data_IF_773264632882
#
_entry.id   IF_773264632882
#
_cell.length_a   1.000
_cell.length_b   1.000
_cell.length_c   1.000
_cell.angle_alpha   90.00
_cell.angle_beta   90.00
_cell.angle_gamma   90.00
#
_symmetry.space_group_name_H-M   'P 1'
#
loop_
_entity.id
_entity.type
_entity.pdbx_description
1 polymer ?
#
# COMPACT_ATOMS: atom_id res chain seq x y z
N UNK A 1 41.36 46.76 -59.16
CA UNK A 1 40.18 46.08 -59.32
C UNK A 1 39.82 45.45 -58.30
N UNK A 2 39.16 45.67 -57.05
CA UNK A 2 38.11 44.55 -56.24
C UNK A 2 36.94 45.15 -56.28
N UNK A 3 36.14 43.76 -56.20
CA UNK A 3 34.81 44.04 -54.97
C UNK A 3 35.01 42.45 -54.76
N UNK A 4 33.95 41.75 -53.84
CA UNK A 4 32.95 42.70 -53.22
C UNK A 4 33.15 41.71 -51.52
N UNK A 5 32.22 42.21 -50.46
CA UNK A 5 31.60 41.56 -50.05
C UNK A 5 30.98 40.72 -49.66
N UNK A 6 30.91 39.71 -49.01
CA UNK A 6 29.79 38.63 -49.23
C UNK A 6 29.25 38.96 -47.54
N UNK A 7 27.98 38.59 -47.29
CA UNK A 7 27.22 38.98 -46.75
C UNK A 7 26.20 37.67 -46.03
N UNK A 8 26.09 37.35 -45.35
CA UNK A 8 24.85 36.16 -44.76
C UNK A 8 24.51 35.38 -45.08
N UNK A 9 23.81 33.85 -44.33
CA UNK A 9 22.77 33.96 -43.45
C UNK A 9 22.89 33.03 -41.95
N UNK A 10 22.44 33.39 -41.14
CA UNK A 10 22.44 32.78 -39.72
C UNK A 10 21.32 32.20 -39.92
N UNK A 11 21.14 31.10 -40.12
CA UNK A 11 19.52 29.96 -40.02
C UNK A 11 19.68 29.36 -38.14
N UNK A 12 18.97 30.12 -37.37
CA UNK A 12 18.04 29.63 -36.37
C UNK A 12 17.67 28.53 -36.40
N UNK A 13 17.74 27.46 -36.15
CA UNK A 13 16.51 26.55 -35.98
C UNK A 13 15.83 26.30 -34.70
N UNK A 14 14.51 26.44 -34.32
CA UNK A 14 13.46 26.61 -33.69
C UNK A 14 13.41 24.76 -33.09
N UNK A 15 14.42 24.03 -32.32
CA UNK A 15 13.55 22.64 -31.60
C UNK A 15 12.56 23.08 -30.68
N UNK A 16 10.97 22.36 -31.37
CA UNK A 16 10.26 22.55 -30.79
C UNK A 16 10.41 21.32 -30.00
N UNK A 17 10.64 21.64 -28.42
CA UNK A 17 10.57 20.32 -27.42
C UNK A 17 9.04 20.36 -26.96
N UNK A 18 8.61 19.30 -27.04
CA UNK A 18 7.27 18.38 -26.66
C UNK A 18 7.62 18.25 -25.45
N UNK A 19 7.98 18.76 -24.27
CA UNK A 19 7.64 18.41 -22.92
C UNK A 19 5.95 17.45 -22.34
N UNK A 20 6.32 15.80 -22.30
CA UNK A 20 5.76 15.03 -22.11
C UNK A 20 5.63 15.49 -20.31
N UNK A 21 5.19 16.58 -19.85
CA UNK A 21 4.39 16.24 -18.79
C UNK A 21 3.87 15.60 -18.00
N UNK A 22 3.62 13.90 -17.94
CA UNK A 22 2.81 13.26 -17.33
C UNK A 22 3.02 12.99 -15.54
N UNK A 23 2.34 14.18 -15.19
CA UNK A 23 2.51 13.53 -13.39
C UNK A 23 0.77 13.02 -12.97
N UNK A 24 0.72 11.94 -13.16
CA UNK A 24 -0.36 10.90 -12.81
C UNK A 24 -0.99 9.57 -12.81
N UNK A 25 0.38 9.10 -13.07
CA UNK A 25 0.51 7.30 -12.63
C UNK A 25 0.49 6.43 -11.72
N UNK A 26 1.73 7.47 -11.05
CA UNK A 26 2.01 6.86 -9.91
C UNK A 26 0.74 6.26 -8.63
N UNK A 27 0.28 7.87 -8.70
CA UNK A 27 -0.78 6.52 -7.62
C UNK A 27 -1.88 6.11 -7.86
N UNK A 28 -2.42 6.30 -9.58
CA UNK A 28 -3.42 5.19 -9.88
C UNK A 28 -2.54 4.23 -9.59
N UNK A 29 -1.10 3.60 -10.22
CA UNK A 29 -0.96 2.18 -9.79
C UNK A 29 -0.70 1.74 -8.93
N UNK A 30 -0.94 2.81 -7.68
CA UNK A 30 -0.26 2.34 -6.16
C UNK A 30 -2.22 1.77 -5.57
N UNK A 31 -2.97 2.62 -6.21
CA UNK A 31 -4.46 2.01 -6.29
C UNK A 31 -5.07 0.43 -6.35
N UNK A 32 -4.36 0.53 -7.79
CA UNK A 32 -4.66 -0.46 -7.87
C UNK A 32 -3.53 -1.94 -7.48
N UNK A 33 -2.68 -1.40 -6.90
CA UNK A 33 -2.10 -2.59 -6.84
C UNK A 33 -2.48 -3.05 -5.35
N UNK A 34 -2.91 -2.02 -4.43
CA UNK A 34 -3.83 -2.45 -3.09
C UNK A 34 -4.84 -3.34 -3.14
N UNK A 35 -6.09 -2.59 -4.44
CA UNK A 35 -7.10 -3.52 -4.77
C UNK A 35 -6.60 -5.08 -5.25
N UNK A 36 -5.45 -5.28 -6.00
CA UNK A 36 -4.97 -6.28 -6.01
C UNK A 36 -4.45 -7.18 -5.06
N UNK A 37 -4.11 -6.54 -4.26
CA UNK A 37 -3.18 -7.48 -2.76
C UNK A 37 -5.00 -7.96 -2.23
N UNK A 38 -5.38 -7.03 -2.10
CA UNK A 38 -7.20 -7.39 -0.76
C UNK A 38 -8.16 -8.06 -1.82
N UNK A 39 -8.07 -8.35 -3.02
CA UNK A 39 -9.04 -9.27 -3.88
C UNK A 39 -7.78 -10.57 -3.93
N UNK A 40 -6.89 -10.45 -4.23
CA UNK A 40 -6.22 -11.53 -4.43
C UNK A 40 -5.91 -12.38 -3.00
N UNK A 41 -5.41 -11.82 -2.33
CA UNK A 41 -5.47 -12.15 -0.61
C UNK A 41 -6.81 -13.22 0.04
N UNK A 42 -8.06 -12.24 -0.38
CA UNK A 42 -8.92 -13.08 0.13
C UNK A 42 -9.34 -14.59 -0.89
N UNK A 43 -8.85 -14.42 -2.20
CA UNK A 43 -8.73 -15.61 -3.02
C UNK A 43 -7.50 -16.39 -2.69
N UNK A 44 -7.05 -16.44 -1.88
CA UNK A 44 -5.87 -16.83 -1.57
C UNK A 44 -4.47 -16.94 -2.41
N UNK A 45 -4.02 -16.04 -3.23
CA UNK A 45 -3.30 -16.23 -4.35
C UNK A 45 -3.08 -16.80 -5.56
N UNK A 46 -5.01 -16.71 -6.01
CA UNK A 46 -4.75 -17.53 -7.46
C UNK A 46 -3.89 -17.20 -8.73
N UNK A 47 -2.95 -18.32 -9.09
CA UNK A 47 -2.33 -18.20 -10.64
C UNK A 47 -2.52 -17.26 -11.25
N UNK A 48 -2.29 -15.96 -11.18
CA UNK A 48 -2.59 -14.81 -11.99
C UNK A 48 -1.55 -13.73 -12.19
N UNK A 49 -0.85 -13.36 -13.41
CA UNK A 49 0.00 -12.28 -13.43
C UNK A 49 -0.52 -11.08 -12.26
N UNK A 50 -1.64 -10.37 -12.18
CA UNK A 50 -2.50 -9.20 -11.19
C UNK A 50 -1.84 -10.15 -9.68
N UNK A 51 -2.48 -11.06 -9.22
CA UNK A 51 -2.22 -11.60 -8.07
C UNK A 51 -0.46 -11.83 -7.49
N UNK A 52 0.42 -12.49 -8.58
CA UNK A 52 1.72 -12.28 -8.60
C UNK A 52 1.88 -11.26 -8.36
N UNK A 53 1.95 -10.41 -8.81
CA UNK A 53 2.69 -8.70 -8.77
C UNK A 53 2.00 -8.27 -7.65
N UNK A 54 1.07 -8.50 -7.21
CA UNK A 54 0.11 -8.34 -5.66
C UNK A 54 1.32 -9.15 -4.58
N UNK A 55 1.55 -10.13 -4.79
CA UNK A 55 2.16 -10.80 -3.86
C UNK A 55 3.30 -10.15 -3.71
N UNK A 56 4.51 -9.70 -4.64
CA UNK A 56 5.44 -9.68 -4.49
C UNK A 56 5.34 -8.32 -4.36
N UNK A 57 4.60 -7.17 -4.05
CA UNK A 57 4.32 -5.90 -3.70
C UNK A 57 4.13 -5.96 -2.22
N UNK A 58 2.97 -7.45 -1.66
CA UNK A 58 2.74 -7.20 -0.35
C UNK A 58 4.07 -7.69 0.43
N UNK A 59 4.81 -8.71 -0.29
CA UNK A 59 5.83 -9.03 0.62
C UNK A 59 7.41 -8.05 0.85
N UNK A 60 7.25 -6.88 -0.33
CA UNK A 60 8.08 -6.13 -0.48
C UNK A 60 8.09 -4.89 0.81
N UNK A 61 6.57 -4.63 0.63
CA UNK A 61 6.17 -3.55 1.73
C UNK A 61 6.65 -4.19 3.30
N UNK A 62 6.52 -5.27 3.25
CA UNK A 62 7.40 -6.12 4.74
C UNK A 62 8.46 -6.04 4.54
N UNK A 63 9.73 -5.98 4.01
CA UNK A 63 10.99 -6.46 3.51
C UNK A 63 12.24 -5.84 3.01
N UNK A 64 13.18 -5.54 3.70
CA UNK A 64 13.49 -5.54 4.76
C UNK A 64 12.98 -4.27 5.96
N UNK A 65 13.40 -4.07 7.13
CA UNK A 65 13.10 -2.90 7.60
C UNK A 65 13.91 -2.15 7.25
N UNK A 66 13.02 -0.94 7.11
CA UNK A 66 11.65 -0.73 8.19
C UNK A 66 10.14 -1.45 7.42
N UNK A 67 9.90 -1.97 8.23
CA UNK A 67 8.28 -2.79 7.32
C UNK A 67 7.25 -1.42 7.47
N UNK A 68 6.54 -1.03 5.95
CA UNK A 68 5.09 -0.99 6.46
C UNK A 68 3.82 -1.82 6.02
N UNK A 69 2.90 -1.38 6.82
CA UNK A 69 1.52 -2.19 6.59
C UNK A 69 1.69 -3.20 5.18
N UNK A 70 1.57 -4.34 5.10
CA UNK A 70 1.34 -5.06 3.79
C UNK A 70 0.53 -4.56 2.74
N UNK A 71 -0.99 -4.25 3.38
CA UNK A 71 -2.28 -4.26 2.68
C UNK A 71 -2.17 -2.30 2.99
N UNK A 72 -3.24 -1.54 2.46
CA UNK A 72 -3.21 -0.52 2.31
C UNK A 72 -4.97 -0.49 2.13
N UNK A 73 -5.60 -0.69 2.93
CA UNK A 73 -7.10 -0.78 2.83
C UNK A 73 -7.68 0.09 1.94
N UNK A 74 -7.34 1.42 2.91
CA UNK A 74 -7.97 2.71 1.99
C UNK A 74 -7.08 3.20 1.14
N UNK A 75 -6.54 2.54 0.60
CA UNK A 75 -6.10 2.73 -1.34
C UNK A 75 -7.07 1.83 -2.28
N UNK A 76 -8.04 0.72 -1.54
CA UNK A 76 -8.57 0.19 -2.37
C UNK A 76 -10.26 0.45 -1.71
N UNK A 77 -11.01 1.37 -2.49
CA UNK A 77 -12.28 1.57 -1.89
C UNK A 77 -13.29 0.65 -2.98
N UNK A 78 -13.50 -0.60 -1.96
CA UNK A 78 -14.42 -1.41 -1.59
C UNK A 78 -15.90 -0.81 -1.37
N UNK A 79 -16.18 0.14 -1.73
CA UNK A 79 -17.91 0.06 -1.09
C UNK A 79 -17.72 1.20 -0.10
N UNK A 80 -17.12 1.75 0.51
CA UNK A 80 -16.91 3.01 1.08
C UNK A 80 -18.01 4.14 0.27
N UNK A 81 -19.04 4.33 0.81
CA UNK A 81 -19.23 5.26 0.36
C UNK A 81 -18.86 6.60 -0.16
N UNK A 82 -18.54 6.63 -1.47
CA UNK A 82 -18.20 8.35 -1.93
C UNK A 82 -20.03 8.63 -1.78
N UNK A 83 -19.93 9.65 -0.69
CA UNK A 83 -21.02 10.44 -0.60
C UNK A 83 -21.08 11.28 -1.88
N UNK A 84 -21.90 11.31 -2.75
CA UNK A 84 -22.32 12.15 -3.93
C UNK A 84 -21.11 12.28 -4.90
N UNK A 85 -21.29 11.81 -6.25
CA UNK A 85 -22.64 11.72 -6.62
C UNK A 85 -22.69 10.01 -7.60
N UNK A 86 -24.06 9.22 -7.44
CA UNK A 86 -23.81 9.01 -8.65
C UNK A 86 -23.81 9.14 -9.95
N UNK A 87 -23.58 9.68 -10.71
CA UNK A 87 -23.87 9.67 -12.14
C UNK A 87 -25.29 9.52 -12.31
N UNK A 88 -25.91 10.81 -12.41
CA UNK A 88 -27.76 10.54 -12.56
C UNK A 88 -28.20 9.71 -13.69
N UNK A 89 -28.88 8.91 -13.59
CA UNK A 89 -29.75 8.17 -14.29
C UNK A 89 -29.99 8.95 -16.06
N UNK A 90 -29.61 8.46 -17.35
CA UNK A 90 -29.82 9.64 -18.10
C UNK A 90 -31.52 10.08 -17.67
N UNK A 91 -32.49 9.76 -17.54
CA UNK A 91 -33.81 9.96 -17.53
C UNK A 91 -33.57 11.15 -16.29
N UNK A 92 -32.75 11.14 -14.83
CA UNK A 92 -32.81 12.12 -13.87
C UNK A 92 -32.19 13.37 -14.38
N UNK A 93 -31.43 13.14 -14.91
CA UNK A 93 -30.73 14.49 -15.74
C UNK A 93 -31.72 14.95 -16.87
N UNK A 94 -32.72 14.41 -17.59
CA UNK A 94 -33.58 14.78 -18.21
C UNK A 94 -34.66 15.68 -17.80
N UNK A 95 -35.02 15.04 -16.26
CA UNK A 95 -36.26 15.63 -15.56
C UNK A 95 -35.51 16.46 -14.86
N UNK A 96 -34.22 17.22 -14.47
CA UNK A 96 -33.08 17.63 -13.74
C UNK A 96 -33.36 19.17 -14.83
N UNK A 97 -33.25 19.10 -16.11
CA UNK A 97 -33.04 19.87 -17.43
C UNK A 97 -34.82 20.50 -17.29
N UNK A 98 -35.58 19.65 -17.52
CA UNK A 98 -37.07 19.83 -17.56
C UNK A 98 -37.75 20.60 -16.22
N UNK A 99 -37.46 20.62 -14.85
CA UNK A 99 -37.90 21.06 -14.45
C UNK A 99 -37.38 21.90 -13.05
N UNK A 100 -36.12 22.46 -13.91
CA UNK A 100 -35.47 23.66 -13.48
C UNK A 100 -35.66 24.87 -13.37
N UNK A 101 -36.79 25.61 -12.46
CA UNK A 101 -37.25 26.67 -11.68
C UNK A 101 -36.20 27.76 -12.21
N UNK A 102 -36.03 28.82 -13.07
CA UNK A 102 -35.18 29.77 -13.28
C UNK A 102 -34.90 30.56 -11.94
N UNK A 103 -33.80 29.70 -11.09
CA UNK A 103 -33.65 31.08 -10.09
C UNK A 103 -33.20 32.46 -10.37
N UNK A 104 -33.36 33.80 -10.33
CA UNK A 104 -32.56 34.83 -10.94
C UNK A 104 -31.51 34.99 -10.80
N UNK A 105 -30.61 35.35 -11.63
CA UNK A 105 -29.38 35.47 -11.83
C UNK A 105 -29.50 36.89 -11.07
N UNK A 106 -28.24 36.66 -10.04
CA UNK A 106 -27.51 37.58 -9.23
C UNK A 106 -26.57 36.99 -8.45
N UNK A 107 -25.09 37.70 -8.95
CA UNK A 107 -23.76 38.36 -7.91
C UNK A 107 -22.68 36.60 -8.86
N UNK A 108 -22.16 37.19 -9.13
CA UNK A 108 -20.20 36.48 -9.64
C UNK A 108 -19.74 35.56 -8.34
N UNK A 109 -19.88 34.64 -8.31
CA UNK A 109 -18.66 34.01 -6.84
C UNK A 109 -17.65 33.67 -7.86
N UNK A 110 -16.34 34.01 -6.96
CA UNK A 110 -15.27 33.42 -7.28
C UNK A 110 -15.28 32.18 -6.79
N UNK A 111 -14.70 31.01 -8.02
CA UNK A 111 -14.64 30.16 -7.58
C UNK A 111 -13.51 29.67 -6.85
N UNK A 112 -12.97 29.91 -5.82
CA UNK A 112 -11.69 29.74 -5.01
C UNK A 112 -12.40 27.76 -4.75
N UNK A 113 -11.16 27.05 -5.51
CA UNK A 113 -11.36 25.90 -5.06
C UNK A 113 -9.89 25.63 -4.30
N UNK A 114 -10.07 26.12 -3.00
CA UNK A 114 -9.04 24.95 -2.13
C UNK A 114 -9.86 23.97 -1.07
N UNK A 115 -9.53 22.83 -2.08
CA UNK A 115 -10.20 21.76 -1.70
C UNK A 115 -9.70 20.01 -1.66
N UNK A 116 -8.89 20.22 -2.80
CA UNK A 116 -8.55 18.99 -3.08
C UNK A 116 -7.04 18.65 -2.54
N UNK A 117 -6.45 19.20 -1.65
CA UNK A 117 -5.20 18.96 -1.38
C UNK A 117 -4.86 18.96 0.90
N UNK A 118 -5.79 17.90 0.94
CA UNK A 118 -5.43 17.63 2.58
C UNK A 118 -5.92 16.38 2.92
N UNK A 119 -6.89 15.81 2.38
CA UNK A 119 -7.98 14.67 2.95
C UNK A 119 -7.00 13.24 2.87
N UNK A 120 -6.52 12.95 1.46
CA UNK A 120 -5.65 11.93 1.46
C UNK A 120 -4.59 11.42 2.31
N UNK A 121 -4.22 12.25 3.38
CA UNK A 121 -3.05 12.09 4.09
C UNK A 121 -3.97 11.60 5.68
N UNK A 122 -5.02 11.97 6.22
CA UNK A 122 -5.46 11.66 7.28
C UNK A 122 -5.94 9.99 7.24
N UNK A 123 -6.75 9.88 6.20
CA UNK A 123 -7.85 9.01 6.14
C UNK A 123 -7.13 7.62 6.33
N UNK A 124 -5.73 7.30 6.85
CA UNK A 124 -5.22 5.84 6.87
C UNK A 124 -5.66 5.00 7.41
N UNK A 125 -6.94 5.32 8.49
CA UNK A 125 -7.06 4.21 9.88
C UNK A 125 -8.72 4.25 10.12
N UNK A 126 -9.37 5.29 9.19
CA UNK A 126 -10.65 5.07 9.64
C UNK A 126 -11.36 4.52 8.60
N UNK A 127 -11.58 3.20 8.56
CA UNK A 127 -12.42 2.10 7.52
C UNK A 127 -12.22 1.00 8.90
N UNK A 128 -14.01 0.97 8.96
CA UNK A 128 -14.48 -0.11 9.75
C UNK A 128 -14.50 -1.63 9.07
N UNK A 129 -13.41 -2.11 9.81
CA UNK A 129 -13.25 -3.43 9.61
C UNK A 129 -13.72 -4.13 10.13
N UNK A 130 -14.69 -4.14 11.45
CA UNK A 130 -15.08 -5.36 12.18
C UNK A 130 -16.04 -6.62 11.78
N UNK A 131 -16.78 -5.98 10.71
CA UNK A 131 -17.49 -6.97 9.86
C UNK A 131 -16.43 -8.77 9.57
N UNK A 132 -17.15 -9.11 9.43
CA UNK A 132 -16.85 -10.95 9.44
C UNK A 132 -16.11 -10.97 7.55
N UNK A 133 -16.73 -10.31 6.83
CA UNK A 133 -16.18 -9.56 5.11
C UNK A 133 -14.72 -9.80 5.48
N UNK A 134 -14.07 -9.06 6.21
CA UNK A 134 -12.51 -8.65 6.46
C UNK A 134 -11.44 -9.40 7.57
N UNK A 135 -12.05 -10.21 8.59
CA UNK A 135 -11.92 -11.43 9.23
C UNK A 135 -10.28 -11.55 8.14
N UNK A 136 -10.49 -11.94 6.86
CA UNK A 136 -8.96 -12.34 5.89
C UNK A 136 -7.78 -11.09 5.96
N UNK A 137 -8.24 -9.80 5.82
CA UNK A 137 -7.43 -8.38 6.69
C UNK A 137 -7.06 -8.74 8.44
N UNK A 138 -7.62 -9.00 8.99
CA UNK A 138 -7.31 -9.37 10.60
C UNK A 138 -6.87 -10.24 10.81
N UNK A 139 -6.77 -10.91 9.90
CA UNK A 139 -5.76 -12.48 10.25
C UNK A 139 -4.87 -12.36 10.00
N UNK A 140 -3.99 -11.67 8.91
CA UNK A 140 -2.88 -11.30 8.52
C UNK A 140 -1.86 -10.99 9.75
N UNK A 141 -1.06 -11.33 10.14
CA UNK A 141 -0.11 -11.74 11.57
C UNK A 141 1.34 -11.48 10.60
N UNK A 142 2.13 -10.31 11.01
CA UNK A 142 3.55 -9.98 10.57
C UNK A 142 4.53 -10.38 11.84
N UNK A 143 5.43 -11.37 11.17
CA UNK A 143 6.38 -11.67 12.38
C UNK A 143 7.80 -10.64 11.70
N UNK A 144 8.50 -9.43 12.27
CA UNK A 144 9.52 -9.23 11.85
C UNK A 144 10.84 -9.80 13.18
N UNK A 145 11.46 -10.84 13.02
CA UNK A 145 11.93 -11.73 13.18
C UNK A 145 13.66 -11.28 13.85
N UNK A 146 14.06 -10.86 14.80
CA UNK A 146 15.47 -10.28 15.16
C UNK A 146 15.81 -11.30 16.25
N UNK A 147 16.65 -12.08 16.53
CA UNK A 147 17.24 -13.17 17.04
C UNK A 147 18.40 -13.26 17.32
N UNK A 148 18.83 -13.00 18.64
CA UNK A 148 20.67 -13.89 18.13
C UNK A 148 20.63 -14.74 19.90
N UNK A 149 21.95 -15.18 19.65
CA UNK A 149 22.38 -16.18 21.02
C UNK A 149 23.71 -16.20 20.53
N UNK A 150 24.39 -15.99 21.93
CA UNK A 150 26.18 -16.29 22.01
C UNK A 150 26.35 -16.94 23.49
N UNK A 151 27.48 -17.45 23.50
CA UNK A 151 28.33 -17.55 24.62
C UNK A 151 29.04 -16.54 24.64
N UNK A 152 29.05 -16.05 26.44
CA UNK A 152 30.39 -15.10 26.75
C UNK A 152 31.64 -15.68 27.05
N UNK A 153 32.82 -14.99 27.39
CA UNK A 153 33.95 -15.96 27.41
C UNK A 153 33.43 -16.79 28.82
N UNK A 154 32.19 -16.17 29.83
CA UNK A 154 32.10 -17.10 31.14
C UNK A 154 31.48 -17.82 31.35
N UNK A 155 30.91 -18.55 29.93
CA UNK A 155 30.47 -19.67 29.50
C UNK A 155 28.84 -19.05 29.77
N UNK A 156 27.73 -18.04 29.94
CA UNK A 156 26.91 -17.22 30.26
C UNK A 156 26.14 -17.08 28.81
N UNK A 157 25.20 -17.79 28.28
CA UNK A 157 24.07 -17.64 27.30
C UNK A 157 23.67 -16.32 27.02
N UNK A 158 24.61 -15.16 26.20
CA UNK A 158 23.71 -14.27 25.86
C UNK A 158 22.80 -14.25 25.07
N UNK A 159 21.20 -14.15 25.28
CA UNK A 159 20.50 -13.57 24.04
C UNK A 159 19.93 -12.64 23.89
N UNK A 160 19.53 -12.06 22.44
CA UNK A 160 18.62 -11.10 22.09
C UNK A 160 17.69 -11.17 21.34
N UNK A 161 16.43 -10.64 22.17
CA UNK A 161 15.11 -10.92 21.54
C UNK A 161 14.55 -9.31 21.04
N UNK A 162 14.32 -9.22 19.57
CA UNK A 162 13.83 -8.02 19.60
C UNK A 162 13.10 -8.19 18.17
N UNK A 163 12.25 -9.48 18.26
CA UNK A 163 11.12 -9.42 17.52
C UNK A 163 10.12 -8.79 17.88
N UNK A 164 9.13 -8.33 16.61
CA UNK A 164 7.94 -7.38 16.74
C UNK A 164 6.88 -8.60 16.15
N UNK A 165 5.99 -8.09 16.38
CA UNK A 165 4.06 -8.50 16.09
C UNK A 165 3.52 -7.50 15.57
N UNK A 166 3.14 -7.92 14.58
CA UNK A 166 2.63 -6.89 13.13
C UNK A 166 0.87 -7.08 13.19
N UNK A 167 0.24 -6.48 13.14
CA UNK A 167 -1.54 -6.80 13.09
C UNK A 167 -2.47 -5.63 12.14
N UNK A 168 -3.19 -6.09 11.82
CA UNK A 168 -4.55 -4.89 11.91
C UNK A 168 -5.85 -4.80 12.95
N UNK A 169 -6.26 -3.67 13.39
CA UNK A 169 -7.02 -3.62 14.45
C UNK A 169 -8.33 -3.45 13.60
N UNK A 170 -9.44 -3.42 14.08
CA UNK A 170 -10.70 -2.70 13.48
C UNK A 170 -10.86 -1.88 12.35
N UNK A 171 -10.11 -0.85 12.72
CA UNK A 171 -10.53 0.40 12.16
C UNK A 171 -9.55 0.67 10.91
N UNK A 172 -8.79 -0.82 10.57
CA UNK A 172 -7.63 -1.01 9.16
C UNK A 172 -6.58 -0.30 10.13
N UNK A 173 -6.10 0.29 11.31
CA UNK A 173 -5.16 0.26 11.69
C UNK A 173 -4.07 -0.51 11.65
N UNK A 174 -2.42 0.14 11.81
CA UNK A 174 -1.75 -0.97 11.74
C UNK A 174 -1.11 -0.91 12.62
N UNK A 175 -0.47 -1.99 13.58
CA UNK A 175 0.23 -1.89 14.86
C UNK A 175 1.55 -2.52 14.93
N UNK A 176 2.27 -2.02 15.51
CA UNK A 176 3.27 -3.28 15.95
C UNK A 176 3.33 -3.44 17.46
N UNK A 177 3.25 -4.29 17.75
CA UNK A 177 3.40 -5.35 19.12
C UNK A 177 5.01 -5.77 19.45
N UNK A 178 5.65 -5.51 20.97
CA UNK A 178 6.44 -6.80 21.12
C UNK A 178 6.48 -7.92 21.49
N UNK A 179 7.28 -8.90 20.85
CA UNK A 179 6.72 -10.34 20.68
C UNK A 179 7.61 -10.73 20.83
N UNK A 180 8.34 -12.09 20.71
CA UNK A 180 9.03 -12.82 21.17
C UNK A 180 9.12 -14.42 19.85
N UNK A 181 10.32 -14.66 19.93
CA UNK A 181 10.34 -16.48 18.31
C UNK A 181 9.85 -17.22 19.11
N UNK A 182 9.27 -16.99 20.21
CA UNK A 182 8.29 -18.27 20.70
C UNK A 182 6.93 -18.26 20.70
N UNK A 183 6.63 -16.85 19.56
CA UNK A 183 5.45 -16.60 19.44
C UNK A 183 5.28 -16.88 17.71
N UNK A 184 6.41 -17.14 17.63
CA UNK A 184 6.44 -17.29 16.02
C UNK A 184 5.56 -18.39 15.81
N UNK A 185 4.48 -18.79 14.22
CA UNK A 185 4.20 -19.79 14.31
C UNK A 185 5.30 -21.10 13.61
N UNK A 186 4.78 -22.31 14.57
CA UNK A 186 5.68 -23.25 13.52
C UNK A 186 6.21 -23.38 12.29
N UNK A 187 5.28 -23.15 11.55
CA UNK A 187 5.11 -22.68 9.82
C UNK A 187 5.89 -21.93 9.39
N UNK A 188 7.06 -21.06 10.49
CA UNK A 188 8.30 -20.37 10.12
C UNK A 188 9.38 -21.66 10.04
N UNK A 189 10.36 -21.10 9.32
CA UNK A 189 11.60 -22.13 9.39
C UNK A 189 12.74 -21.75 10.65
N UNK A 190 12.35 -20.65 11.38
CA UNK A 190 13.07 -20.01 12.45
C UNK A 190 13.15 -21.51 13.46
N UNK A 191 14.52 -22.30 13.88
CA UNK A 191 14.88 -23.37 14.58
C UNK A 191 15.53 -22.85 15.20
N UNK A 192 15.10 -22.13 16.85
CA UNK A 192 16.67 -21.76 17.79
C UNK A 192 16.76 -23.19 18.53
N UNK A 193 18.81 -23.09 18.69
CA UNK A 193 19.11 -24.23 19.34
C UNK A 193 18.57 -24.13 20.88
N UNK A 194 18.32 -25.41 20.97
CA UNK A 194 18.02 -25.51 22.75
C UNK A 194 19.62 -25.44 23.61
N UNK A 195 20.58 -25.41 23.20
CA UNK A 195 22.20 -25.18 23.80
C UNK A 195 22.43 -24.08 23.29
N UNK A 196 22.70 -23.25 24.10
CA UNK A 196 23.48 -22.08 23.68
C UNK A 196 24.94 -22.40 22.97
N UNK A 197 24.81 -21.68 21.56
CA UNK A 197 25.28 -21.82 20.53
C UNK A 197 25.76 -20.41 19.61
N UNK A 198 26.40 -19.97 19.35
CA UNK A 198 26.40 -18.65 18.08
C UNK A 198 25.45 -19.11 17.31
N UNK A 199 24.23 -18.04 17.14
CA UNK A 199 23.11 -18.23 16.41
C UNK A 199 22.45 -16.71 16.14
N UNK A 200 22.46 -17.12 15.33
CA UNK A 200 21.55 -15.42 14.54
C UNK A 200 20.72 -15.58 13.46
N UNK A 201 19.58 -15.01 13.77
CA UNK A 201 18.26 -14.94 12.57
C UNK A 201 17.36 -14.01 12.68
N UNK A 202 17.55 -13.41 11.58
CA UNK A 202 17.04 -12.44 10.83
C UNK A 202 15.82 -12.54 10.24
N UNK A 203 14.50 -12.16 9.47
CA UNK A 203 13.85 -13.13 9.17
C UNK A 203 12.17 -11.95 8.73
N UNK A 204 11.80 -11.95 7.76
CA UNK A 204 10.10 -11.74 8.16
C UNK A 204 9.61 -12.75 7.75
N UNK A 205 8.55 -12.90 8.50
CA UNK A 205 7.97 -14.17 8.19
C UNK A 205 6.10 -13.58 8.64
N UNK A 206 5.29 -14.00 7.65
CA UNK A 206 3.69 -13.53 6.95
C UNK A 206 3.03 -14.77 7.61
N UNK A 207 1.80 -14.86 8.22
CA UNK A 207 0.48 -15.67 8.06
C UNK A 207 -0.64 -14.38 7.53
N UNK A 208 -1.37 -15.71 7.14
CA UNK A 208 -2.71 -15.20 6.79
C UNK A 208 -3.73 -16.34 6.54
N UNK A 209 -4.90 -16.13 6.86
CA UNK A 209 -6.15 -16.87 6.58
C UNK A 209 -6.81 -15.97 5.10
N UNK A 210 -7.11 -16.51 4.15
CA UNK A 210 -8.27 -16.23 3.09
C UNK A 210 -9.98 -15.92 3.70
N UNK A 211 -10.26 -15.37 2.50
CA UNK A 211 -12.02 -15.21 2.72
C UNK A 211 -12.28 -16.96 3.27
N UNK A 212 -12.07 -17.78 2.50
CA UNK A 212 -12.52 -19.18 2.63
C UNK A 212 -11.67 -20.04 3.58
N UNK A 213 -10.63 -19.01 4.80
CA UNK A 213 -10.39 -20.16 5.76
C UNK A 213 -9.13 -20.72 5.71
N UNK A 214 -8.84 -20.76 4.44
CA UNK A 214 -7.48 -21.72 3.98
C UNK A 214 -6.01 -20.91 5.02
N UNK A 215 -5.31 -21.41 5.37
CA UNK A 215 -3.94 -20.88 5.70
C UNK A 215 -2.80 -20.53 4.71
N UNK A 216 -2.01 -19.73 4.88
CA UNK A 216 -0.75 -19.33 3.98
C UNK A 216 -0.01 -18.43 4.41
N UNK A 217 1.20 -18.76 4.21
CA UNK A 217 2.27 -18.06 4.85
C UNK A 217 3.23 -17.84 3.93
N UNK A 218 4.43 -16.88 4.10
CA UNK A 218 5.89 -16.57 4.02
C UNK A 218 6.80 -16.47 4.54
N UNK A 219 7.29 -16.71 4.15
CA UNK A 219 9.26 -16.22 5.27
C UNK A 219 10.21 -15.65 4.41
N UNK A 220 10.71 -14.55 5.05
CA UNK A 220 11.75 -13.66 3.77
C UNK A 220 13.18 -13.60 4.76
N UNK A 221 14.25 -14.37 4.53
CA UNK A 221 15.40 -14.30 5.29
C UNK A 221 16.04 -13.06 4.74
N UNK A 222 17.14 -12.18 5.53
CA UNK A 222 17.81 -11.22 4.94
C UNK A 222 18.77 -10.90 5.60
#
# INVERSE_FOLDING_TARGET
MSPALRTTVLTASLALTAAVSSPSSVQAQTYQIDCAILLCLAGGWPASVPCARARAEFIRRITPWPVEPPLQIWRCPMGASLGGDAPLSPMERLYDIAFREPLESTLPIPIDVPGLTLAQALEQADIDISGDAFDFVRSIRVYHIQFSQHQNRDGDCIRSDSTRLGSYGTQGDYGWARSSVAAVPEASDLAVPEHCRSYSWRSVFVDWRDHAGNYGSEEVRY
#
